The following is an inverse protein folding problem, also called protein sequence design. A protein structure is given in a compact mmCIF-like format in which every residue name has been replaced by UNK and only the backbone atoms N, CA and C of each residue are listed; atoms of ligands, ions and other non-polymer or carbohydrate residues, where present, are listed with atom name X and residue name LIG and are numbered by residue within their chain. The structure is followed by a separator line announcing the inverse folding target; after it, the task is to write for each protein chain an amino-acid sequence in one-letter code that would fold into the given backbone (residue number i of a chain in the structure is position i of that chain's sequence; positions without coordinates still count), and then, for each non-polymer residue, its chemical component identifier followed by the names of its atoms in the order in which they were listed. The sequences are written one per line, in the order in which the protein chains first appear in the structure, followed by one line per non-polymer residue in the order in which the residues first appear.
data_IF_660580699701
#
_entry.id   IF_660580699701
#
_cell.length_a   1.000
_cell.length_b   1.000
_cell.length_c   1.000
_cell.angle_alpha   90.00
_cell.angle_beta   90.00
_cell.angle_gamma   90.00
#
_symmetry.space_group_name_H-M   'P 1'
#
loop_
_entity.id
_entity.type
_entity.pdbx_description
1 polymer ?
#
# COMPACT_ATOMS: atom_id res chain seq x y z
N UNK A 1 -8.72 12.73 -11.22
CA UNK A 1 -10.11 12.34 -10.84
C UNK A 1 -10.33 12.70 -9.80
N UNK A 2 -11.29 13.77 -8.98
CA UNK A 2 -11.50 14.07 -7.74
C UNK A 2 -12.86 13.21 -7.02
N UNK A 3 -12.45 12.24 -5.88
CA UNK A 3 -13.09 11.74 -5.47
C UNK A 3 -13.89 12.70 -4.36
N UNK A 4 -15.14 12.82 -4.22
CA UNK A 4 -15.22 14.09 -3.68
C UNK A 4 -15.92 13.09 -2.26
N UNK A 5 -14.95 12.91 -1.21
CA UNK A 5 -15.06 11.94 -0.09
C UNK A 5 -16.15 12.78 1.29
N UNK A 6 -16.59 12.29 2.08
CA UNK A 6 -17.26 13.04 2.91
C UNK A 6 -16.28 13.66 4.08
N UNK A 7 -16.68 14.48 4.76
CA UNK A 7 -15.87 14.85 5.93
C UNK A 7 -15.18 13.68 7.06
N UNK A 8 -13.97 13.93 7.34
CA UNK A 8 -13.18 13.06 8.33
C UNK A 8 -14.74 13.29 9.68
N UNK A 9 -14.97 13.96 10.21
CA UNK A 9 -15.85 13.67 11.59
C UNK A 9 -17.44 12.76 10.96
N UNK A 10 -17.88 12.95 10.17
CA UNK A 10 -18.67 11.79 9.27
C UNK A 10 -18.02 10.39 9.40
N UNK A 11 -17.28 10.26 8.56
CA UNK A 11 -16.51 9.13 8.60
C UNK A 11 -16.18 8.64 9.97
N UNK A 12 -15.66 8.93 10.88
CA UNK A 12 -15.06 8.71 11.90
C UNK A 12 -16.50 8.09 12.85
N UNK A 13 -18.13 8.89 12.69
CA UNK A 13 -18.71 8.59 13.82
C UNK A 13 -19.27 7.39 12.78
N UNK A 14 -19.57 7.49 11.69
CA UNK A 14 -19.62 5.86 10.78
C UNK A 14 -18.94 4.83 11.57
N UNK A 15 -17.45 4.97 11.52
CA UNK A 15 -16.75 3.82 12.33
C UNK A 15 -17.46 3.20 13.67
N UNK A 16 -17.45 4.59 14.45
CA UNK A 16 -18.11 4.35 16.00
C UNK A 16 -19.48 3.64 16.31
N UNK A 17 -19.95 4.31 14.98
CA UNK A 17 -21.78 3.76 15.52
C UNK A 17 -22.29 2.49 14.32
N UNK A 18 -21.90 2.88 12.96
CA UNK A 18 -22.26 1.77 11.92
C UNK A 18 -20.92 1.29 10.96
N UNK A 19 -20.41 0.44 11.73
CA UNK A 19 -19.25 -0.19 10.49
C UNK A 19 -19.33 -0.42 9.55
N UNK A 20 -20.24 -1.35 8.97
CA UNK A 20 -20.99 -1.94 8.16
C UNK A 20 -21.42 -0.86 7.07
N UNK A 21 -21.87 0.66 7.34
CA UNK A 21 -21.87 1.46 6.51
C UNK A 21 -20.64 2.19 5.85
N UNK A 22 -19.70 2.11 6.64
CA UNK A 22 -18.37 2.27 6.37
C UNK A 22 -17.79 1.67 5.59
N UNK A 23 -18.04 0.26 5.46
CA UNK A 23 -17.46 -0.43 4.69
C UNK A 23 -18.25 -0.55 3.49
N UNK A 24 -19.70 -0.50 3.23
CA UNK A 24 -20.20 -0.26 2.13
C UNK A 24 -19.46 1.07 1.58
N UNK A 25 -19.16 1.97 2.35
CA UNK A 25 -19.00 3.17 1.61
C UNK A 25 -17.28 2.99 0.57
N UNK A 26 -16.31 2.62 1.61
CA UNK A 26 -15.30 1.86 1.48
C UNK A 26 -15.43 1.14 -0.12
N UNK A 27 -16.05 0.14 0.01
CA UNK A 27 -16.56 -0.69 -0.98
C UNK A 27 -16.76 0.16 -2.38
N UNK A 28 -17.95 1.30 -2.61
CA UNK A 28 -18.63 2.12 -3.67
C UNK A 28 -17.77 2.83 -4.37
N UNK A 29 -16.78 3.84 -3.25
CA UNK A 29 -15.58 4.28 -3.72
C UNK A 29 -14.79 3.59 -4.87
N UNK A 30 -14.31 2.58 -4.08
CA UNK A 30 -13.70 1.27 -4.44
C UNK A 30 -13.99 0.70 -6.36
N UNK A 31 -15.09 0.71 -6.10
CA UNK A 31 -15.71 0.24 -7.73
C UNK A 31 -16.00 1.34 -8.38
N UNK A 32 -16.56 2.43 -7.75
CA UNK A 32 -16.18 4.00 -8.77
C UNK A 32 -15.28 4.34 -9.24
N UNK A 33 -13.91 3.58 -8.74
CA UNK A 33 -12.81 4.23 -9.10
C UNK A 33 -11.95 3.22 -10.25
N UNK A 34 -12.50 2.01 -10.04
CA UNK A 34 -12.58 0.58 -11.11
C UNK A 34 -13.27 1.11 -12.48
N UNK A 35 -14.70 1.78 -11.97
CA UNK A 35 -15.16 1.53 -13.18
C UNK A 35 -14.96 2.89 -14.15
N UNK A 36 -14.52 3.65 -13.71
CA UNK A 36 -13.51 5.17 -14.19
C UNK A 36 -12.44 4.82 -14.63
N UNK A 37 -11.80 3.62 -14.65
CA UNK A 37 -10.57 3.67 -15.36
C UNK A 37 -10.70 2.72 -16.58
N UNK A 38 -9.41 2.74 -17.36
CA UNK A 38 -9.50 2.06 -18.71
C UNK A 38 -9.54 0.77 -18.45
N UNK A 39 -10.64 0.38 -19.58
CA UNK A 39 -10.97 -1.05 -19.45
C UNK A 39 -9.86 -1.95 -19.36
N UNK A 40 -8.50 -2.04 -20.23
CA UNK A 40 -7.37 -2.64 -20.01
C UNK A 40 -6.97 -2.80 -18.69
N UNK A 41 -7.10 -1.80 -17.64
CA UNK A 41 -6.69 -2.08 -16.49
C UNK A 41 -7.86 -2.76 -15.34
N UNK A 42 -9.24 -2.34 -15.83
CA UNK A 42 -10.42 -2.76 -15.02
C UNK A 42 -10.09 -4.25 -14.74
N UNK A 43 -9.84 -4.84 -15.11
CA UNK A 43 -9.68 -6.53 -14.93
C UNK A 43 -8.66 -6.59 -13.98
N UNK A 44 -7.48 -6.68 -13.93
CA UNK A 44 -5.98 -5.91 -12.73
C UNK A 44 -6.72 -5.52 -11.24
N UNK A 45 -7.49 -4.19 -11.85
CA UNK A 45 -8.10 -3.85 -10.58
C UNK A 45 -9.21 -4.35 -9.52
N UNK A 46 -9.88 -5.30 -10.45
CA UNK A 46 -10.83 -5.92 -10.01
C UNK A 46 -10.54 -7.20 -8.88
N UNK A 47 -9.26 -7.93 -9.78
CA UNK A 47 -8.48 -8.87 -9.03
C UNK A 47 -8.05 -8.24 -7.66
N UNK A 48 -7.26 -6.80 -7.40
CA UNK A 48 -6.57 -6.92 -6.25
C UNK A 48 -7.82 -5.95 -5.74
N UNK A 49 -9.28 -5.46 -5.90
CA UNK A 49 -9.97 -5.40 -4.95
C UNK A 49 -10.67 -6.63 -4.43
N UNK A 50 -10.52 -7.97 -4.71
CA UNK A 50 -10.89 -9.11 -4.34
C UNK A 50 -9.98 -9.46 -3.15
N UNK A 51 -8.65 -9.34 -3.59
CA UNK A 51 -7.53 -9.58 -2.86
C UNK A 51 -7.90 -8.88 -1.46
N UNK A 52 -7.82 -7.71 -1.25
CA UNK A 52 -7.89 -6.62 -0.42
C UNK A 52 -9.37 -7.03 0.54
N UNK A 53 -10.39 -7.61 -0.19
CA UNK A 53 -11.75 -7.34 0.40
C UNK A 53 -11.30 -9.15 1.45
N UNK A 54 -10.69 -10.30 0.51
CA UNK A 54 -10.20 -11.96 0.92
C UNK A 54 -9.95 -10.89 2.61
N UNK A 55 -8.64 -10.54 2.03
CA UNK A 55 -7.86 -10.33 3.80
C UNK A 55 -8.58 -9.42 4.81
N UNK A 56 -9.24 -8.32 3.91
CA UNK A 56 -10.16 -7.66 5.57
C UNK A 56 -10.87 -8.64 6.21
N UNK A 57 -11.97 -9.76 5.41
CA UNK A 57 -12.89 -10.93 5.93
C UNK A 57 -11.72 -11.76 6.88
N UNK A 58 -10.69 -12.00 6.63
CA UNK A 58 -9.76 -12.46 7.26
C UNK A 58 -9.43 -12.22 8.74
N UNK A 59 -9.40 -10.59 8.66
CA UNK A 59 -8.81 -9.90 9.83
C UNK A 59 -10.21 -10.00 11.31
N UNK A 60 -9.04 -10.43 12.14
CA UNK A 60 -9.64 -10.53 13.41
C UNK A 60 -10.15 -9.27 14.57
N UNK A 61 -9.53 -8.28 13.82
CA UNK A 61 -9.84 -7.00 14.47
C UNK A 61 -9.50 -6.21 13.69
N UNK A 62 -9.89 -4.78 13.51
CA UNK A 62 -9.71 -3.55 12.64
C UNK A 62 -8.53 -2.45 12.54
N UNK A 63 -7.69 -3.03 13.49
CA UNK A 63 -6.38 -2.57 13.40
C UNK A 63 -5.33 -3.58 12.82
N UNK A 64 -5.78 -4.91 13.01
CA UNK A 64 -4.73 -5.88 12.18
C UNK A 64 -5.23 -5.98 10.91
N UNK A 65 -6.77 -5.42 10.18
CA UNK A 65 -6.98 -5.03 9.46
C UNK A 65 -6.24 -3.83 8.67
N UNK A 66 -6.31 -2.70 9.32
CA UNK A 66 -5.08 -1.45 8.85
C UNK A 66 -3.57 -2.06 8.89
N UNK A 67 -3.32 -2.97 9.47
CA UNK A 67 -1.69 -3.47 9.21
C UNK A 67 -1.45 -4.14 7.74
N UNK A 68 -2.50 -4.68 7.86
CA UNK A 68 -2.44 -5.92 6.69
C UNK A 68 -2.42 -5.54 5.72
N UNK A 69 -3.56 -4.62 4.92
CA UNK A 69 -3.65 -3.82 3.66
C UNK A 69 -2.79 -2.50 3.66
N UNK A 70 -1.88 -1.82 4.72
CA UNK A 70 -0.86 -0.82 4.50
C UNK A 70 0.20 -2.00 3.81
N UNK A 71 0.23 -2.69 4.77
CA UNK A 71 1.71 -4.16 4.08
C UNK A 71 1.49 -4.56 2.34
N UNK A 72 0.18 -5.08 2.38
CA UNK A 72 -0.07 -4.91 0.75
C UNK A 72 0.14 -3.61 -0.40
N UNK A 73 0.08 -2.83 0.20
CA UNK A 73 0.66 -1.47 -0.20
C UNK A 73 1.39 -1.28 -0.39
N UNK A 74 2.20 -1.54 0.89
CA UNK A 74 3.60 -1.39 0.55
C UNK A 74 4.17 -2.40 0.31
N UNK A 75 4.31 -3.54 -0.06
CA UNK A 75 4.91 -4.33 -1.11
C UNK A 75 4.53 -4.24 -2.20
N UNK A 76 3.88 -3.23 -2.51
CA UNK A 76 3.01 -3.31 -3.88
C UNK A 76 4.27 -2.38 -4.61
N UNK A 77 4.75 -1.36 -3.55
CA UNK A 77 5.40 0.12 -3.74
C UNK A 77 7.07 -0.63 -3.58
N UNK A 78 7.53 -1.19 -2.88
CA UNK A 78 8.42 -2.13 -3.17
C UNK A 78 8.52 -2.69 -4.48
N UNK A 79 7.77 -3.13 -5.15
CA UNK A 79 7.85 -4.10 -6.38
C UNK A 79 8.11 -2.91 -7.60
N UNK A 80 6.84 -1.91 -7.22
CA UNK A 80 7.63 -0.94 -8.25
C UNK A 80 8.90 -0.18 -7.94
N UNK A 81 9.38 -0.01 -6.91
CA UNK A 81 10.81 0.64 -6.90
C UNK A 81 11.60 -0.18 -7.36
N UNK A 82 11.84 -1.47 -7.27
CA UNK A 82 12.75 -2.38 -7.72
C UNK A 82 12.25 -2.62 -9.30
N UNK A 83 11.32 -2.51 -9.50
CA UNK A 83 11.16 -2.70 -11.55
C UNK A 83 11.55 -1.30 -11.81
N UNK A 84 11.38 -0.13 -11.34
CA UNK A 84 11.94 1.01 -11.42
C UNK A 84 13.33 1.12 -11.95
N UNK A 85 14.21 0.46 -10.84
CA UNK A 85 15.66 0.34 -10.42
C UNK A 85 16.28 -0.01 -11.26
N UNK A 86 15.75 -1.75 -11.44
CA UNK A 86 16.43 -2.12 -12.47
C UNK A 86 16.22 -1.97 -14.14
N UNK A 87 15.36 -0.73 -14.62
CA UNK A 87 15.75 -0.21 -15.47
C UNK A 87 16.57 0.53 -15.69
N UNK A 88 16.88 0.96 -14.63
CA UNK A 88 17.47 2.50 -14.86
C UNK A 88 19.05 1.93 -14.83
N UNK A 89 19.34 0.78 -13.98
CA UNK A 89 20.65 -0.03 -13.95
C UNK A 89 20.50 -0.82 -15.80
N UNK A 90 19.53 -1.08 -16.52
CA UNK A 90 19.67 -1.64 -17.73
C UNK A 90 20.29 -0.31 -18.90
N UNK A 91 19.82 1.06 -18.15
CA UNK A 91 20.01 2.11 -19.20
C UNK A 91 21.49 2.61 -18.85
N UNK A 92 22.07 2.31 -17.76
CA UNK A 92 23.30 2.85 -17.45
C UNK A 92 24.52 1.46 -18.10
N UNK A 93 24.09 0.27 -18.52
CA UNK A 93 25.09 -1.06 -19.30
C UNK A 93 25.27 -1.07 -20.62
N UNK A 94 24.66 0.23 -21.23
CA UNK A 94 25.57 0.50 -22.67
C UNK A 94 27.18 -0.07 -22.98
N UNK A 95 27.43 -1.34 -23.64
CA UNK A 95 28.97 -2.02 -22.88
C UNK A 95 29.85 -1.37 -22.58
N UNK A 96 30.40 -1.52 -20.96
CA UNK A 96 31.70 -2.06 -20.84
C UNK A 96 31.69 -3.18 -19.95
N UNK A 97 32.48 -4.14 -21.02
CA UNK A 97 32.55 -5.20 -20.13
C UNK A 97 33.78 -5.57 -18.58
N UNK A 98 32.81 -5.95 -17.78
CA UNK A 98 33.61 -6.97 -16.79
C UNK A 98 33.00 -8.16 -15.67
N UNK A 99 33.72 -8.68 -15.17
CA UNK A 99 32.70 -9.94 -14.55
C UNK A 99 32.00 -9.40 -13.25
N UNK A 100 30.65 -10.64 -13.57
CA UNK A 100 30.38 -10.58 -12.30
C UNK A 100 30.73 -11.43 -11.18
N UNK A 101 31.19 -10.84 -10.13
CA UNK A 101 31.81 -11.58 -9.18
C UNK A 101 30.53 -11.58 -7.80
N UNK A 102 30.29 -12.91 -7.32
CA UNK A 102 28.88 -13.11 -6.70
C UNK A 102 29.43 -12.35 -5.05
N UNK A 103 28.43 -11.10 -4.98
CA UNK A 103 28.69 -10.80 -3.68
C UNK A 103 27.26 -11.32 -2.53
N UNK A 104 27.75 -11.74 -1.47
CA UNK A 104 27.42 -11.88 -0.08
C UNK A 104 26.48 -11.34 0.50
N UNK A 105 25.24 -12.27 1.05
CA UNK A 105 23.89 -11.60 1.53
C UNK A 105 23.94 -10.32 2.35
N UNK A 106 23.95 -8.83 2.41
CA UNK A 106 23.73 -7.85 3.25
C UNK A 106 23.06 -7.76 4.34
N UNK A 107 23.85 -7.51 5.47
CA UNK A 107 22.98 -7.73 6.78
C UNK A 107 21.69 -6.71 6.60
N UNK A 108 20.68 -7.05 7.21
CA UNK A 108 19.62 -6.34 7.51
C UNK A 108 19.92 -4.73 7.86
N UNK A 109 19.42 -3.98 6.97
CA UNK A 109 19.21 -2.52 7.14
C UNK A 109 18.61 -2.21 8.90
N UNK A 110 18.47 -2.43 9.39
CA UNK A 110 17.53 -2.04 10.69
C UNK A 110 17.43 -0.22 10.43
N UNK A 111 16.20 0.33 10.11
CA UNK A 111 16.13 1.44 10.26
C UNK A 111 15.96 2.03 11.89
N UNK A 112 16.56 2.27 12.77
CA UNK A 112 16.45 2.95 13.96
C UNK A 112 15.52 3.92 14.01
N UNK A 113 14.41 4.16 14.36
CA UNK A 113 13.44 5.21 14.47
C UNK A 113 13.90 5.98 15.29
N UNK A 114 14.40 7.77 15.45
CA UNK A 114 14.48 8.46 16.87
C UNK A 114 13.25 7.98 17.94
N UNK A 115 14.13 7.65 18.63
CA UNK A 115 13.25 8.04 20.35
C UNK A 115 13.87 9.26 20.57
N UNK A 116 13.06 10.26 19.98
CA UNK A 116 12.97 11.44 21.09
C UNK A 116 13.05 11.38 22.48
N UNK A 117 13.88 11.35 23.66
CA UNK A 117 13.43 11.51 24.87
C UNK A 117 12.88 12.43 25.37
N UNK A 118 11.85 12.51 25.68
CA UNK A 118 10.46 12.65 26.62
C UNK A 118 11.58 13.12 27.74
N UNK A 119 12.05 14.14 28.33
CA UNK A 119 12.45 14.53 29.24
C UNK A 119 12.42 16.22 29.18
N UNK A 120 11.49 15.87 29.87
CA UNK A 120 11.47 17.56 31.17
C UNK A 120 10.66 18.61 30.03
N UNK A 121 9.28 19.06 30.89
CA UNK A 121 8.75 20.25 30.42
C UNK A 121 8.10 20.16 31.95
N UNK A 122 9.03 20.95 32.95
CA UNK A 122 8.09 21.65 34.46
C UNK A 122 6.52 21.89 34.15
#
# INVERSE_FOLDING_TARGET
MFVDLPDFNYLKKLAEEDPEELDFLCHFYSRQLIDDAPEKYQKRLNGLLFQIEATKRRCKNPLHRCISISKMMMDSFENLQGALTDVIELDIDAPQSSAVEKEMPKENNIITFPTENIQDCE
#
